data_IF_970587119725
#
_entry.id   IF_970587119725
#
_cell.length_a   1.000
_cell.length_b   1.000
_cell.length_c   1.000
_cell.angle_alpha   90.00
_cell.angle_beta   90.00
_cell.angle_gamma   90.00
#
_symmetry.space_group_name_H-M   'P 1'
#
loop_
_entity.id
_entity.type
_entity.pdbx_description
1 polymer ?
#
# COMPACT_ATOMS: atom_id res chain seq x y z
N UNK A 1 -33.70 29.85 -35.44
CA UNK A 1 -34.30 29.50 -34.16
C UNK A 1 -33.35 27.72 -34.08
N UNK A 2 -33.50 27.09 -35.04
CA UNK A 2 -32.83 25.93 -34.98
C UNK A 2 -31.42 25.37 -34.25
N UNK A 3 -30.66 26.79 -34.79
CA UNK A 3 -28.76 26.44 -34.00
C UNK A 3 -28.50 27.22 -32.83
N UNK A 4 -29.52 27.76 -32.13
CA UNK A 4 -28.97 28.34 -30.65
C UNK A 4 -30.04 27.15 -29.49
N UNK A 5 -30.94 26.56 -30.16
CA UNK A 5 -31.01 24.86 -29.43
C UNK A 5 -29.64 24.26 -29.46
N UNK A 6 -29.20 23.76 -30.39
CA UNK A 6 -27.93 22.81 -30.29
C UNK A 6 -26.95 23.45 -29.28
N UNK A 7 -26.84 24.74 -29.20
CA UNK A 7 -25.62 25.23 -28.60
C UNK A 7 -25.81 25.20 -27.53
N UNK A 8 -27.27 25.04 -26.47
CA UNK A 8 -27.50 25.13 -25.29
C UNK A 8 -27.41 23.84 -24.75
N UNK A 9 -27.67 22.38 -25.52
CA UNK A 9 -27.63 21.25 -25.20
C UNK A 9 -26.02 20.69 -25.15
N UNK A 10 -25.30 21.51 -25.24
CA UNK A 10 -23.41 21.39 -25.35
C UNK A 10 -22.98 21.94 -24.25
N UNK A 11 -23.47 23.01 -23.53
CA UNK A 11 -23.13 23.24 -22.30
C UNK A 11 -23.36 22.49 -21.05
N UNK A 12 -24.15 21.46 -21.28
CA UNK A 12 -25.01 20.92 -19.71
C UNK A 12 -23.95 19.68 -19.48
N UNK A 13 -23.07 19.48 -20.47
CA UNK A 13 -22.31 17.96 -20.07
C UNK A 13 -20.76 18.68 -18.85
N UNK A 14 -20.62 19.29 -18.64
CA UNK A 14 -19.17 19.93 -18.04
C UNK A 14 -19.61 20.35 -16.67
N UNK A 15 -20.34 20.02 -16.08
CA UNK A 15 -20.37 20.14 -14.23
C UNK A 15 -20.37 18.88 -13.69
N UNK A 16 -20.09 17.58 -14.03
CA UNK A 16 -19.31 16.75 -13.52
C UNK A 16 -18.31 16.56 -12.09
N UNK A 17 -18.48 18.02 -11.39
CA UNK A 17 -17.33 17.31 -10.27
C UNK A 17 -18.14 16.42 -9.61
N UNK A 18 -17.00 15.15 -9.54
CA UNK A 18 -17.22 13.84 -8.47
C UNK A 18 -17.03 14.41 -7.07
N UNK A 19 -18.09 14.65 -6.47
CA UNK A 19 -17.74 14.80 -5.16
C UNK A 19 -17.16 13.30 -4.56
N UNK A 20 -16.10 13.36 -4.15
CA UNK A 20 -15.91 11.98 -3.56
C UNK A 20 -16.42 12.38 -1.95
N UNK A 21 -17.56 11.88 -1.58
CA UNK A 21 -18.05 11.86 -0.18
C UNK A 21 -17.21 11.05 0.45
N UNK A 22 -16.59 10.66 1.14
CA UNK A 22 -15.38 9.97 1.53
C UNK A 22 -15.21 10.53 3.43
N UNK A 23 -15.19 9.29 3.77
CA UNK A 23 -14.90 9.34 5.52
C UNK A 23 -13.53 9.57 5.47
N UNK A 24 -13.00 10.75 5.18
CA UNK A 24 -11.63 11.40 4.87
C UNK A 24 -11.42 12.93 5.25
N UNK A 25 -12.63 13.47 5.77
CA UNK A 25 -12.32 14.37 7.39
C UNK A 25 -11.92 13.74 8.18
N UNK A 26 -10.25 13.90 8.43
CA UNK A 26 -9.56 14.06 9.80
C UNK A 26 -9.82 15.68 10.45
N UNK A 27 -10.89 15.19 10.91
CA UNK A 27 -10.52 16.37 12.08
C UNK A 27 -9.88 16.76 12.06
N UNK A 28 -9.24 18.24 11.19
CA UNK A 28 -7.87 18.96 11.33
C UNK A 28 -8.05 20.02 12.39
N UNK A 29 -8.07 19.39 13.35
CA UNK A 29 -7.42 20.46 14.71
C UNK A 29 -6.37 21.27 14.89
N UNK A 30 -6.70 22.36 14.73
CA UNK A 30 -5.90 23.83 14.18
C UNK A 30 -4.43 23.24 14.69
N UNK A 31 -3.74 22.37 14.36
CA UNK A 31 -1.88 21.97 14.39
C UNK A 31 -1.47 23.42 14.22
N UNK A 32 -1.01 24.13 15.17
CA UNK A 32 0.15 25.17 15.10
C UNK A 32 1.50 24.31 14.74
N UNK A 33 2.04 24.21 13.70
CA UNK A 33 3.63 23.65 13.33
C UNK A 33 4.30 24.43 14.43
N UNK A 34 4.41 23.76 15.86
CA UNK A 34 5.58 24.33 16.44
C UNK A 34 5.72 23.29 17.66
N UNK A 35 5.64 21.83 17.94
CA UNK A 35 5.55 21.17 18.30
C UNK A 35 5.66 19.45 17.88
N UNK A 36 7.30 19.53 17.60
CA UNK A 36 8.12 18.56 16.92
C UNK A 36 7.64 17.23 17.86
N UNK A 37 6.95 17.03 18.97
CA UNK A 37 6.56 15.45 19.54
C UNK A 37 5.16 15.49 18.95
N UNK A 38 4.37 15.75 18.42
CA UNK A 38 3.33 15.70 17.31
C UNK A 38 3.18 14.43 16.45
N UNK A 39 4.47 14.15 15.99
CA UNK A 39 4.47 12.98 14.91
C UNK A 39 4.65 11.91 15.39
N UNK A 40 3.96 10.77 15.10
CA UNK A 40 3.89 9.17 14.96
C UNK A 40 4.53 8.95 14.46
N UNK A 41 5.79 7.89 14.95
CA UNK A 41 6.71 7.20 13.61
C UNK A 41 5.90 6.48 12.98
N UNK A 42 6.12 6.11 11.69
CA UNK A 42 4.91 5.17 11.05
C UNK A 42 6.40 4.09 10.12
N UNK A 43 6.19 2.99 9.93
CA UNK A 43 6.44 1.90 9.57
C UNK A 43 5.91 1.52 8.58
N UNK A 44 6.67 1.03 7.49
CA UNK A 44 6.05 0.73 5.57
C UNK A 44 6.69 -0.61 5.96
N UNK A 45 5.51 -1.58 5.69
CA UNK A 45 5.69 -3.24 5.82
C UNK A 45 5.45 -3.18 4.34
N UNK A 46 5.96 -3.61 3.47
CA UNK A 46 5.79 -3.89 2.22
C UNK A 46 6.14 -5.19 1.58
N UNK A 47 4.55 -6.12 1.80
CA UNK A 47 4.60 -7.84 1.09
C UNK A 47 4.02 -8.18 0.06
N UNK A 48 5.17 -8.39 -0.38
CA UNK A 48 5.26 -8.92 -1.58
C UNK A 48 4.63 -10.45 -2.12
N UNK A 49 3.42 -10.43 -2.57
CA UNK A 49 2.48 -11.44 -2.48
C UNK A 49 1.86 -12.20 -3.65
N UNK A 50 0.63 -13.17 -3.66
CA UNK A 50 0.10 -13.67 -4.67
C UNK A 50 -1.08 -14.55 -4.54
N UNK A 51 -2.06 -14.11 -4.38
CA UNK A 51 -3.32 -14.84 -3.99
C UNK A 51 -3.47 -16.65 -4.08
N UNK A 52 -2.51 -16.86 -5.37
CA UNK A 52 -2.63 -18.91 -5.20
C UNK A 52 -1.01 -18.67 -4.92
N UNK A 53 -0.63 -18.22 -3.62
CA UNK A 53 1.22 -18.44 -3.10
C UNK A 53 0.29 -18.59 -1.61
N UNK A 54 0.75 -20.64 -1.75
CA UNK A 54 0.08 -21.25 -0.65
C UNK A 54 1.24 -20.63 0.58
N UNK A 55 2.27 -20.07 0.74
CA UNK A 55 2.54 -19.47 2.06
C UNK A 55 2.18 -18.02 2.32
N UNK A 56 2.20 -17.04 1.15
CA UNK A 56 1.53 -16.16 1.56
C UNK A 56 0.85 -15.57 2.41
N UNK A 57 -0.16 -16.40 2.78
CA UNK A 57 -1.44 -16.39 4.08
C UNK A 57 -0.57 -16.03 5.35
N UNK A 58 0.65 -16.51 5.50
CA UNK A 58 1.10 -16.95 6.91
C UNK A 58 2.29 -15.57 7.05
N UNK A 59 2.85 -15.06 5.78
CA UNK A 59 3.23 -13.17 5.85
C UNK A 59 2.03 -12.43 6.07
N UNK A 60 0.36 -12.76 5.44
CA UNK A 60 -0.31 -12.16 5.96
C UNK A 60 -0.67 -11.91 6.95
N UNK A 61 -0.97 -12.72 8.42
CA UNK A 61 -0.87 -13.28 9.64
C UNK A 61 0.13 -12.55 10.68
N UNK A 62 1.46 -12.70 9.82
CA UNK A 62 2.47 -11.96 10.58
C UNK A 62 2.20 -10.22 10.33
N UNK A 63 1.94 -9.50 9.05
CA UNK A 63 1.69 -8.09 9.26
C UNK A 63 0.27 -8.01 9.85
N UNK A 64 -0.74 -8.62 10.19
CA UNK A 64 -1.87 -8.42 10.57
C UNK A 64 -1.32 -8.52 12.78
N UNK A 65 -0.58 -9.58 13.15
CA UNK A 65 -0.33 -9.34 13.75
C UNK A 65 0.84 -8.50 14.66
N UNK A 66 2.01 -8.00 13.43
CA UNK A 66 2.48 -6.62 14.22
C UNK A 66 1.90 -5.17 13.97
N UNK A 67 1.09 -5.32 13.09
CA UNK A 67 -0.31 -4.16 12.76
C UNK A 67 -1.42 -4.20 14.39
N UNK A 68 -1.52 -5.46 15.25
CA UNK A 68 -1.88 -5.45 15.88
C UNK A 68 -1.47 -5.05 17.34
N UNK A 69 -0.35 -5.76 17.35
CA UNK A 69 0.98 -4.84 18.53
C UNK A 69 0.96 -3.40 18.32
N UNK A 70 1.29 -2.39 17.38
CA UNK A 70 1.82 -1.13 17.10
C UNK A 70 0.48 -0.49 16.47
N UNK A 71 -0.56 -0.74 15.92
CA UNK A 71 -1.62 -0.22 15.88
C UNK A 71 -1.20 0.78 14.56
N UNK A 72 -1.78 1.82 14.96
CA UNK A 72 -1.27 3.48 13.50
C UNK A 72 0.10 3.67 13.45
N UNK A 73 0.78 2.98 13.84
CA UNK A 73 2.31 3.32 13.76
C UNK A 73 2.56 2.53 12.31
N UNK A 74 1.60 1.48 11.99
CA UNK A 74 2.17 0.29 10.72
C UNK A 74 1.74 0.60 9.81
N UNK A 75 2.33 0.57 8.54
CA UNK A 75 1.26 1.20 7.61
C UNK A 75 1.33 -0.35 6.58
N UNK A 76 0.78 -1.23 5.96
CA UNK A 76 1.08 -2.39 5.83
C UNK A 76 0.36 -2.30 4.20
N UNK A 77 1.16 -2.85 3.12
CA UNK A 77 0.99 -3.13 1.63
C UNK A 77 1.46 -4.10 1.25
N UNK A 78 0.12 -4.97 0.57
CA UNK A 78 0.12 -6.12 0.00
C UNK A 78 0.31 -5.59 -1.47
N UNK A 79 1.27 -6.29 -1.95
CA UNK A 79 1.61 -6.04 -3.76
C UNK A 79 1.90 -6.94 -3.87
N UNK A 80 0.86 -7.38 -5.13
CA UNK A 80 0.68 -8.62 -5.75
C UNK A 80 1.51 -8.79 -7.04
N UNK A 81 2.60 -9.77 -7.12
CA UNK A 81 3.54 -9.84 -8.14
C UNK A 81 3.47 -11.48 -8.61
N UNK A 82 4.69 -11.31 -9.69
CA UNK A 82 4.58 -12.84 -9.77
C UNK A 82 3.91 -13.43 -11.04
N UNK A 83 4.19 -14.22 -12.02
CA UNK A 83 3.69 -14.38 -13.13
C UNK A 83 2.46 -15.88 -12.59
N UNK A 84 3.05 -16.56 -11.92
CA UNK A 84 2.69 -17.79 -11.19
C UNK A 84 2.34 -17.76 -10.30
N UNK A 85 2.08 -16.48 -8.86
CA UNK A 85 1.20 -16.67 -8.15
C UNK A 85 0.15 -15.66 -8.10
N UNK A 86 0.65 -14.59 -8.44
CA UNK A 86 -0.50 -13.31 -8.41
C UNK A 86 -1.59 -13.25 -9.71
N UNK A 87 -1.18 -14.36 -10.93
CA UNK A 87 -1.78 -13.94 -12.62
C UNK A 87 -3.11 -14.71 -12.45
N UNK A 88 -4.55 -13.92 -12.55
CA UNK A 88 -5.67 -14.75 -12.52
C UNK A 88 -5.68 -16.42 -12.94
N UNK A 89 -6.26 -17.46 -12.27
CA UNK A 89 -6.84 -18.38 -12.74
C UNK A 89 -8.55 -18.60 -12.95
N UNK A 90 -8.90 -18.24 -13.81
CA UNK A 90 -10.98 -18.84 -13.78
C UNK A 90 -10.49 -20.08 -14.06
N UNK A 91 -9.86 -21.01 -14.19
CA UNK A 91 -10.38 -21.77 -14.80
C UNK A 91 -10.41 -23.02 -13.27
N UNK A 92 -9.74 -22.50 -12.11
CA UNK A 92 -9.52 -23.32 -11.27
C UNK A 92 -10.99 -23.56 -10.51
N UNK A 93 -11.65 -24.38 -10.07
CA UNK A 93 -12.87 -24.76 -9.40
C UNK A 93 -13.58 -23.31 -8.65
N UNK A 94 -12.70 -22.43 -8.31
CA UNK A 94 -13.04 -21.59 -7.41
C UNK A 94 -13.58 -20.18 -7.78
N UNK A 95 -14.17 -19.35 -7.54
CA UNK A 95 -14.43 -17.93 -8.14
C UNK A 95 -13.57 -17.38 -7.19
N UNK A 96 -12.79 -17.60 -6.98
CA UNK A 96 -11.38 -16.80 -6.24
C UNK A 96 -10.29 -16.71 -6.91
N UNK A 97 -9.96 -16.68 -7.76
CA UNK A 97 -8.71 -16.22 -8.65
C UNK A 97 -8.79 -15.81 -9.65
N UNK A 98 -9.94 -15.29 -9.67
CA UNK A 98 -10.59 -14.86 -11.05
C UNK A 98 -10.09 -13.09 -11.24
N UNK A 99 -9.63 -12.45 -10.39
CA UNK A 99 -9.29 -11.38 -10.48
C UNK A 99 -7.95 -10.84 -10.43
N UNK A 100 -7.52 -9.86 -10.77
CA UNK A 100 -6.15 -9.66 -11.30
C UNK A 100 -5.82 -8.08 -10.31
N UNK A 101 -5.17 -8.85 -9.10
CA UNK A 101 -4.91 -7.91 -8.32
C UNK A 101 -3.14 -7.29 -8.37
N UNK A 102 -2.58 -7.45 -9.53
CA UNK A 102 -1.56 -6.57 -9.69
C UNK A 102 -1.45 -5.52 -10.26
N UNK A 103 -0.50 -4.95 -10.09
CA UNK A 103 -0.02 -3.07 -10.77
C UNK A 103 0.82 -2.72 -11.69
N UNK A 104 0.77 -2.22 -12.44
CA UNK A 104 1.94 -1.93 -13.19
C UNK A 104 3.36 -1.09 -11.96
N UNK A 105 3.07 -0.61 -11.16
CA UNK A 105 3.64 -0.06 -9.70
C UNK A 105 4.23 -1.30 -9.01
N UNK A 106 3.34 -2.17 -8.93
CA UNK A 106 4.02 -3.44 -8.43
C UNK A 106 5.06 -4.33 -8.78
N UNK A 107 4.82 -4.02 -10.50
CA UNK A 107 5.90 -4.88 -10.99
C UNK A 107 6.95 -4.33 -11.31
N UNK A 108 6.97 -2.73 -10.99
CA UNK A 108 8.09 -1.94 -11.56
C UNK A 108 9.02 -2.04 -9.93
N UNK A 109 8.38 -1.92 -9.14
CA UNK A 109 8.68 -2.35 -7.64
C UNK A 109 9.06 -3.61 -7.39
N UNK A 110 8.81 -4.50 -8.08
CA UNK A 110 9.02 -6.16 -7.98
C UNK A 110 10.79 -6.14 -8.75
N UNK A 111 10.62 -5.42 -9.78
CA UNK A 111 11.38 -5.69 -10.62
C UNK A 111 12.80 -4.57 -10.30
N UNK A 112 12.84 -3.64 -9.59
CA UNK A 112 13.55 -2.91 -8.94
C UNK A 112 14.11 -3.27 -8.16
N UNK A 113 13.37 -3.90 -6.80
CA UNK A 113 14.01 -4.44 -5.62
C UNK A 113 14.23 -6.20 -5.36
N UNK A 114 13.79 -6.51 -6.74
CA UNK A 114 13.98 -7.98 -7.78
C UNK A 114 13.57 -8.77 -6.25
N UNK A 115 12.66 -8.43 -5.75
CA UNK A 115 11.71 -9.46 -4.43
C UNK A 115 11.04 -10.83 -4.64
N UNK A 116 10.21 -10.37 -5.81
CA UNK A 116 9.65 -12.17 -6.09
C UNK A 116 11.07 -13.20 -6.94
N UNK A 117 11.88 -12.57 -7.25
CA UNK A 117 12.97 -13.47 -7.90
C UNK A 117 13.86 -14.33 -6.48
N UNK A 118 13.25 -13.74 -5.27
CA UNK A 118 14.21 -14.96 -4.19
C UNK A 118 13.20 -16.11 -3.52
N UNK A 119 11.97 -15.72 -4.18
CA UNK A 119 10.15 -16.47 -3.70
C UNK A 119 9.44 -15.68 -2.75
N UNK A 120 8.14 -15.91 -2.71
CA UNK A 120 6.94 -15.48 -2.24
C UNK A 120 6.62 -16.14 -0.90
N UNK A 121 6.42 -15.83 0.29
CA UNK A 121 6.15 -14.41 0.58
C UNK A 121 7.27 -13.78 0.70
N UNK A 122 7.50 -12.47 0.48
CA UNK A 122 9.00 -11.39 1.05
C UNK A 122 8.82 -10.44 1.22
N UNK A 123 9.17 -9.51 1.99
CA UNK A 123 9.02 -7.86 2.14
C UNK A 123 10.26 -7.11 2.19
N UNK A 124 9.56 -5.86 2.53
CA UNK A 124 10.72 -5.01 2.48
C UNK A 124 10.26 -3.66 4.15
N UNK A 125 10.85 -4.14 4.88
CA UNK A 125 10.94 -2.89 6.02
C UNK A 125 11.29 -1.14 5.41
N UNK A 126 10.42 -0.43 5.21
CA UNK A 126 10.86 1.12 4.97
C UNK A 126 12.17 0.76 3.55
N UNK A 127 11.78 -0.18 2.91
CA UNK A 127 12.85 -0.58 2.25
C UNK A 127 14.92 0.03 2.60
N UNK A 128 14.90 -0.17 3.93
CA UNK A 128 16.21 -0.16 4.36
C UNK A 128 16.82 -1.27 4.18
N UNK A 129 18.42 -1.13 4.01
CA UNK A 129 19.05 -2.29 3.28
C UNK A 129 19.28 -2.77 2.27
N UNK A 130 18.51 -1.63 1.30
CA UNK A 130 18.60 -1.63 -0.04
C UNK A 130 20.28 -1.04 -0.67
N UNK A 131 20.75 -1.90 -1.94
CA UNK A 131 20.40 -2.78 -2.21
C UNK A 131 20.31 -3.92 -1.83
N UNK A 132 21.23 -4.71 -0.59
CA UNK A 132 21.81 -5.69 -0.31
C UNK A 132 20.96 -6.58 0.26
N UNK A 133 20.49 -5.86 1.40
CA UNK A 133 19.87 -6.62 2.89
C UNK A 133 18.04 -6.16 3.12
N UNK A 134 17.66 -5.49 1.92
CA UNK A 134 16.64 -5.13 2.32
C UNK A 134 14.89 -6.32 2.05
N UNK A 135 15.48 -7.34 1.29
CA UNK A 135 14.60 -8.16 1.12
C UNK A 135 14.55 -9.45 2.52
N UNK A 136 13.72 -9.20 2.76
CA UNK A 136 12.96 -9.79 4.43
C UNK A 136 12.15 -10.80 4.00
N UNK A 137 12.04 -11.95 4.81
CA UNK A 137 11.69 -13.17 5.25
C UNK A 137 10.52 -12.51 6.24
N UNK A 138 9.17 -13.01 6.26
CA UNK A 138 8.15 -12.61 7.18
C UNK A 138 8.69 -12.82 8.42
N UNK A 139 9.29 -13.53 9.16
CA UNK A 139 10.06 -14.02 10.12
C UNK A 139 11.08 -12.99 10.86
N UNK A 140 11.35 -11.94 10.01
CA UNK A 140 12.75 -11.30 10.14
C UNK A 140 12.03 -9.71 10.56
N UNK A 141 10.26 -9.72 10.30
CA UNK A 141 9.87 -8.52 9.67
C UNK A 141 9.44 -8.14 11.47
N UNK A 142 9.16 -8.32 12.66
CA UNK A 142 8.73 -7.85 13.49
C UNK A 142 10.28 -7.35 14.41
N UNK A 143 11.12 -7.87 14.06
CA UNK A 143 12.36 -7.71 14.93
C UNK A 143 12.71 -6.40 14.13
N UNK A 144 13.01 -6.06 12.37
CA UNK A 144 13.03 -5.06 12.12
C UNK A 144 12.16 -3.82 12.15
N UNK A 145 10.57 -4.26 12.24
CA UNK A 145 9.90 -3.06 12.93
C UNK A 145 10.32 -2.85 14.24
N UNK A 146 10.79 -3.43 15.30
CA UNK A 146 10.98 -3.05 16.78
C UNK A 146 12.43 -2.12 16.35
N UNK A 147 13.71 -2.53 15.89
CA UNK A 147 14.59 -1.95 15.59
C UNK A 147 14.10 -0.58 14.79
N UNK A 148 13.00 -0.04 13.59
CA UNK A 148 12.84 1.32 13.34
C UNK A 148 12.10 1.75 13.83
N UNK A 149 11.14 1.58 14.94
CA UNK A 149 10.72 2.35 15.72
C UNK A 149 11.28 2.54 16.83
N UNK A 150 12.28 1.99 17.30
CA UNK A 150 13.57 2.90 18.28
C UNK A 150 14.27 4.16 18.08
N UNK A 151 14.77 4.42 16.45
CA UNK A 151 15.26 5.38 15.91
C UNK A 151 14.54 6.51 15.93
N UNK A 152 15.21 7.46 16.78
CA UNK A 152 14.76 9.35 16.27
C UNK A 152 13.63 9.53 14.96
N UNK A 153 13.13 10.07 15.35
CA UNK A 153 12.15 10.89 13.48
C UNK A 153 13.22 11.92 13.21
N UNK A 154 13.14 11.58 11.78
CA UNK A 154 14.27 12.50 11.20
C UNK A 154 13.16 13.48 10.67
N UNK A 155 12.08 13.40 10.28
CA UNK A 155 11.21 14.83 9.90
C UNK A 155 9.85 14.03 10.00
N UNK A 156 9.47 15.19 9.91
CA UNK A 156 7.53 14.86 10.05
C UNK A 156 6.78 15.47 8.28
N UNK A 157 6.20 14.95 7.89
CA UNK A 157 5.26 15.36 6.74
C UNK A 157 3.72 15.72 7.35
N UNK A 158 3.54 16.69 6.83
CA UNK A 158 2.08 17.49 7.25
C UNK A 158 0.77 17.65 5.78
N UNK A 159 0.21 16.95 5.40
CA UNK A 159 -0.78 17.89 4.41
C UNK A 159 -1.96 18.49 4.79
N UNK A 160 -1.94 19.93 4.26
CA UNK A 160 -3.00 20.69 4.58
C UNK A 160 -3.71 20.74 3.17
N UNK A 161 -5.14 20.81 2.96
CA UNK A 161 -5.84 21.11 2.11
C UNK A 161 -6.53 22.41 2.29
#
# INVERSE_FOLDING_TARGET
>A
MKNIITLFSFILIITSCDVVEGPYEIDTGNVTPSDTNTYVKKILIEDFTGHTCQNCPSAARELEAIHDLYGNQIIGLAIHVSKSFAKPKPSIQAPSYQYDFRTNWGKEWDDLFEISGVGLPAGMINRIGYPNEHRLGKDEWGNRVITELEKEIDFGISITT
#
